data_IF_838776024409
#
_entry.id   IF_838776024409
#
_cell.length_a   1.000
_cell.length_b   1.000
_cell.length_c   1.000
_cell.angle_alpha   90.00
_cell.angle_beta   90.00
_cell.angle_gamma   90.00
#
_symmetry.space_group_name_H-M   'P 1'
#
loop_
_entity.id
_entity.type
_entity.pdbx_description
1 polymer ?
#
# COMPACT_ATOMS: atom_id res chain seq x y z
N UNK A 1 5.48 -74.34 37.53
CA UNK A 1 5.55 -75.14 36.36
C UNK A 1 6.31 -74.52 35.55
N UNK A 2 7.20 -74.83 34.98
CA UNK A 2 7.57 -75.75 33.91
C UNK A 2 7.66 -75.38 32.61
N UNK A 3 8.33 -75.28 31.69
CA UNK A 3 9.63 -75.52 31.19
C UNK A 3 9.71 -75.14 30.23
N UNK A 4 11.25 -74.70 29.61
CA UNK A 4 12.36 -75.14 29.03
C UNK A 4 12.66 -74.76 27.62
N UNK A 5 13.69 -74.08 27.76
CA UNK A 5 14.81 -73.99 26.49
C UNK A 5 14.61 -75.00 25.31
N UNK A 6 15.31 -74.72 24.15
CA UNK A 6 16.50 -74.88 23.76
C UNK A 6 16.89 -74.28 22.65
N UNK A 7 18.19 -73.90 23.01
CA UNK A 7 19.34 -72.94 21.18
C UNK A 7 19.56 -74.20 20.81
N UNK A 8 20.11 -74.24 19.30
CA UNK A 8 21.17 -73.78 18.78
C UNK A 8 21.95 -73.38 17.94
N UNK A 9 23.18 -72.53 18.47
CA UNK A 9 24.14 -72.77 17.63
C UNK A 9 24.64 -72.43 15.79
N UNK A 10 25.59 -71.90 16.12
CA UNK A 10 26.04 -70.90 14.58
C UNK A 10 27.01 -72.00 13.48
N UNK A 11 26.53 -71.49 12.62
CA UNK A 11 28.23 -71.25 11.49
C UNK A 11 28.47 -70.17 10.61
N UNK A 12 29.28 -69.96 11.02
CA UNK A 12 30.35 -68.74 10.08
C UNK A 12 30.65 -69.25 8.87
N UNK A 13 29.77 -68.37 7.65
CA UNK A 13 30.64 -69.20 6.47
C UNK A 13 31.67 -67.77 5.49
N UNK A 14 32.94 -67.63 5.90
CA UNK A 14 33.84 -66.33 5.32
C UNK A 14 33.37 -66.41 3.70
N UNK A 15 33.18 -65.28 3.28
CA UNK A 15 32.84 -65.18 2.12
C UNK A 15 33.50 -63.96 1.17
N UNK A 16 34.41 -63.82 0.30
CA UNK A 16 35.58 -63.18 -0.22
C UNK A 16 34.54 -62.25 -0.94
N UNK A 17 34.51 -60.39 -0.84
CA UNK A 17 34.33 -59.84 -1.36
C UNK A 17 35.51 -59.48 -2.27
N UNK A 18 34.64 -59.73 -3.68
CA UNK A 18 35.33 -59.06 -4.94
C UNK A 18 35.08 -57.93 -5.05
N UNK A 19 35.61 -56.75 -5.13
CA UNK A 19 35.61 -55.33 -5.81
C UNK A 19 35.01 -55.35 -6.96
N UNK A 20 34.34 -55.02 -7.48
CA UNK A 20 33.84 -54.97 -9.27
C UNK A 20 33.66 -53.39 -8.97
N UNK A 21 34.77 -52.29 -9.74
CA UNK A 21 34.22 -51.06 -9.86
C UNK A 21 33.73 -50.98 -11.06
N UNK A 22 32.22 -50.82 -10.70
CA UNK A 22 31.25 -50.75 -12.18
C UNK A 22 31.32 -49.17 -12.12
N UNK A 23 31.60 -48.03 -13.16
CA UNK A 23 30.96 -47.13 -13.31
C UNK A 23 30.00 -47.37 -14.35
N UNK A 24 29.09 -47.19 -13.23
CA UNK A 24 27.52 -46.92 -14.05
C UNK A 24 27.47 -45.28 -14.55
N UNK A 25 26.73 -45.18 -15.48
CA UNK A 25 26.55 -43.74 -16.37
C UNK A 25 25.58 -43.23 -15.52
N UNK A 26 26.14 -41.51 -14.90
CA UNK A 26 25.21 -40.77 -13.88
C UNK A 26 24.08 -40.65 -15.13
N UNK A 27 22.89 -40.98 -13.87
CA UNK A 27 21.93 -40.67 -14.40
C UNK A 27 21.21 -39.14 -14.49
N UNK A 28 22.06 -38.74 -15.27
CA UNK A 28 21.04 -37.45 -16.25
C UNK A 28 20.01 -37.19 -15.88
N UNK A 29 19.39 -37.15 -14.90
CA UNK A 29 17.63 -36.81 -14.54
C UNK A 29 17.75 -35.39 -15.02
N UNK A 30 16.91 -35.19 -16.52
CA UNK A 30 16.57 -33.99 -17.22
C UNK A 30 15.13 -33.53 -15.83
N UNK A 31 15.70 -32.06 -15.66
CA UNK A 31 14.50 -31.46 -14.87
C UNK A 31 13.68 -31.66 -15.24
N UNK A 32 12.12 -32.06 -14.63
CA UNK A 32 10.98 -32.29 -15.00
C UNK A 32 10.85 -30.58 -15.27
N UNK A 33 10.29 -29.90 -15.99
CA UNK A 33 9.71 -28.56 -15.71
C UNK A 33 8.76 -28.26 -14.77
N UNK A 34 8.99 -27.65 -13.74
CA UNK A 34 8.00 -27.40 -12.81
C UNK A 34 7.13 -26.43 -13.20
N UNK A 35 5.45 -27.14 -13.80
CA UNK A 35 4.79 -26.30 -14.37
C UNK A 35 4.28 -24.28 -13.49
N UNK A 36 4.65 -23.34 -14.18
CA UNK A 36 4.81 -22.09 -13.88
C UNK A 36 3.23 -22.40 -13.73
N UNK A 37 3.14 -21.67 -12.77
CA UNK A 37 1.34 -21.63 -11.83
C UNK A 37 1.83 -20.04 -11.84
N UNK A 38 0.37 -19.44 -12.80
CA UNK A 38 -0.01 -18.07 -12.17
C UNK A 38 -0.15 -17.88 -11.29
N UNK A 39 -0.32 -16.65 -10.44
CA UNK A 39 -1.05 -16.51 -9.20
C UNK A 39 -1.92 -15.05 -9.62
N UNK A 40 -3.08 -15.28 -9.22
CA UNK A 40 -4.22 -13.96 -9.80
C UNK A 40 -4.37 -13.39 -7.98
N UNK A 41 -4.62 -11.58 -7.65
CA UNK A 41 -5.01 -11.24 -7.10
C UNK A 41 -5.59 -10.03 -7.04
N UNK A 42 -6.85 -10.03 -6.44
CA UNK A 42 -7.86 -9.18 -6.49
C UNK A 42 -7.64 -7.87 -5.25
N UNK A 43 -7.14 -6.59 -5.73
CA UNK A 43 -7.41 -5.58 -4.73
C UNK A 43 -8.70 -5.11 -4.49
N UNK A 44 -8.87 -4.58 -3.57
CA UNK A 44 -10.38 -4.10 -2.93
C UNK A 44 -9.98 -3.18 -2.08
N UNK A 45 -10.56 -1.71 -2.60
CA UNK A 45 -10.89 -0.78 -1.56
C UNK A 45 -12.26 -0.70 -1.16
N UNK A 46 -12.53 -0.96 0.24
CA UNK A 46 -13.66 -1.61 0.44
C UNK A 46 -14.58 -2.57 -0.04
N UNK A 47 -15.53 -2.35 -1.01
CA UNK A 47 -16.45 -3.09 -1.63
C UNK A 47 -15.98 -3.10 -3.55
N UNK A 48 -15.17 -2.11 -3.94
CA UNK A 48 -14.87 -1.75 -5.25
C UNK A 48 -13.61 -2.34 -5.19
N UNK A 49 -13.68 -3.09 -6.37
CA UNK A 49 -12.45 -3.90 -7.14
C UNK A 49 -11.76 -2.61 -7.81
N UNK A 50 -10.12 -2.37 -7.58
CA UNK A 50 -9.63 -1.26 -7.79
C UNK A 50 -8.07 -1.51 -8.24
N UNK A 51 -8.22 -2.94 -8.84
CA UNK A 51 -7.00 -3.46 -9.10
C UNK A 51 -7.10 -5.17 -9.37
N UNK A 52 -6.40 -5.91 -10.32
CA UNK A 52 -6.30 -6.83 -10.74
C UNK A 52 -5.03 -7.03 -11.25
N UNK A 53 -4.22 -8.16 -10.52
CA UNK A 53 -2.72 -8.72 -10.95
C UNK A 53 -2.70 -9.78 -11.01
N UNK A 54 -1.70 -10.18 -11.73
CA UNK A 54 -1.53 -11.75 -12.48
C UNK A 54 -0.13 -11.63 -12.51
N UNK A 55 0.46 -12.99 -11.71
CA UNK A 55 1.95 -12.92 -11.88
C UNK A 55 2.56 -14.09 -12.29
N UNK A 56 3.42 -14.40 -12.55
CA UNK A 56 4.36 -15.90 -12.36
C UNK A 56 6.04 -15.27 -11.58
N UNK A 57 6.07 -16.61 -10.59
CA UNK A 57 7.05 -16.55 -9.74
C UNK A 57 8.16 -17.54 -9.72
N UNK A 58 9.16 -17.51 -10.54
CA UNK A 58 10.33 -18.48 -10.74
C UNK A 58 11.50 -17.94 -9.95
N UNK A 59 12.64 -19.31 -9.62
CA UNK A 59 13.85 -19.02 -9.37
C UNK A 59 14.63 -17.87 -9.61
N UNK A 60 14.30 -17.46 -10.79
CA UNK A 60 15.13 -16.87 -11.26
C UNK A 60 14.70 -15.66 -12.63
N UNK A 61 13.09 -15.43 -12.26
CA UNK A 61 12.51 -14.29 -12.66
C UNK A 61 11.24 -14.04 -12.43
N UNK A 62 10.49 -12.97 -11.93
CA UNK A 62 9.03 -12.75 -11.74
C UNK A 62 8.52 -11.63 -12.86
N UNK A 63 7.35 -12.14 -13.47
CA UNK A 63 6.71 -11.48 -14.47
C UNK A 63 5.37 -11.02 -13.91
N UNK A 64 4.93 -9.96 -14.73
CA UNK A 64 3.55 -9.82 -13.79
C UNK A 64 2.57 -8.41 -14.61
N UNK A 65 1.33 -8.76 -14.86
CA UNK A 65 0.35 -7.95 -15.33
C UNK A 65 -0.65 -7.16 -14.38
N UNK A 66 -0.72 -6.23 -14.18
CA UNK A 66 -1.39 -5.52 -13.39
C UNK A 66 -2.66 -4.22 -13.82
N UNK A 67 -3.51 -4.52 -13.73
CA UNK A 67 -4.70 -3.64 -14.18
C UNK A 67 -5.33 -2.56 -13.00
N UNK A 68 -5.34 -1.26 -12.52
CA UNK A 68 -5.85 -0.51 -12.23
C UNK A 68 -6.91 0.31 -12.42
N UNK A 69 -7.94 0.77 -11.54
CA UNK A 69 -8.56 1.68 -12.45
C UNK A 69 -8.68 3.40 -11.54
N UNK A 70 -7.53 3.60 -11.03
CA UNK A 70 -7.50 4.50 -10.19
C UNK A 70 -6.04 5.23 -10.56
N UNK A 71 -5.88 6.50 -10.90
CA UNK A 71 -7.34 7.31 -10.90
C UNK A 71 -7.51 7.00 -12.20
N UNK A 72 -6.81 6.85 -13.57
CA UNK A 72 -7.97 6.18 -14.48
C UNK A 72 -7.51 5.00 -14.51
N UNK A 73 -8.32 4.39 -15.83
CA UNK A 73 -7.98 2.80 -16.11
C UNK A 73 -6.54 2.50 -16.97
N UNK A 74 -5.78 1.44 -16.34
CA UNK A 74 -4.32 1.15 -16.98
C UNK A 74 -3.37 -0.12 -16.97
N UNK A 75 -2.63 -0.41 -17.55
CA UNK A 75 -2.48 -1.69 -18.20
C UNK A 75 -0.88 -1.80 -17.57
N UNK A 76 -0.39 -2.32 -16.56
CA UNK A 76 1.03 -1.80 -16.23
C UNK A 76 1.63 -3.43 -16.36
N UNK A 77 2.89 -3.41 -16.93
CA UNK A 77 3.39 -4.91 -16.36
C UNK A 77 5.18 -4.87 -15.73
N UNK A 78 5.66 -5.87 -15.35
CA UNK A 78 7.00 -5.99 -15.05
C UNK A 78 7.23 -7.15 -15.26
N UNK A 79 8.88 -6.56 -15.05
CA UNK A 79 9.51 -8.57 -15.21
C UNK A 79 10.83 -8.08 -14.27
N UNK A 80 10.72 -8.44 -13.62
CA UNK A 80 12.05 -8.79 -12.49
C UNK A 80 12.78 -9.88 -12.92
N UNK A 81 14.20 -9.66 -12.98
CA UNK A 81 15.37 -11.03 -12.62
C UNK A 81 15.79 -11.03 -11.62
N UNK A 82 15.96 -12.02 -11.20
CA UNK A 82 16.73 -12.21 -10.19
C UNK A 82 18.05 -13.08 -10.15
N UNK A 83 19.15 -12.79 -9.53
CA UNK A 83 20.08 -13.32 -9.06
C UNK A 83 20.24 -14.52 -8.56
N UNK A 84 21.42 -15.13 -7.94
CA UNK A 84 21.44 -16.74 -7.61
C UNK A 84 20.61 -16.81 -6.00
N UNK A 85 20.54 -15.65 -5.44
CA UNK A 85 20.44 -15.38 -4.24
C UNK A 85 18.86 -14.88 -4.36
N UNK A 86 18.26 -14.68 -5.43
CA UNK A 86 16.81 -14.02 -5.49
C UNK A 86 16.90 -12.83 -4.75
N UNK A 87 18.12 -11.85 -4.97
CA UNK A 87 18.30 -10.78 -5.39
C UNK A 87 17.54 -10.18 -6.78
N UNK A 88 16.60 -9.04 -6.64
CA UNK A 88 16.67 -8.41 -7.80
C UNK A 88 17.84 -7.87 -8.42
N UNK A 89 18.20 -8.32 -9.52
CA UNK A 89 19.39 -7.48 -10.85
C UNK A 89 18.68 -6.57 -12.00
N UNK A 90 17.67 -7.17 -12.51
CA UNK A 90 17.00 -5.68 -13.15
C UNK A 90 15.65 -6.13 -13.00
N UNK A 91 14.63 -4.74 -12.98
CA UNK A 91 13.76 -4.93 -13.70
C UNK A 91 13.13 -3.84 -14.44
N UNK A 92 11.78 -4.26 -15.34
CA UNK A 92 11.40 -3.24 -16.04
C UNK A 92 10.24 -3.38 -15.81
N UNK A 93 9.30 -2.34 -16.38
CA UNK A 93 7.98 -1.85 -16.25
C UNK A 93 7.72 -0.65 -17.03
N UNK A 94 6.41 -1.07 -17.49
CA UNK A 94 6.15 -0.45 -18.73
C UNK A 94 4.54 -0.05 -18.42
N UNK A 95 3.52 0.79 -18.77
CA UNK A 95 2.14 1.43 -18.45
C UNK A 95 1.55 1.91 -19.77
N UNK A 96 0.42 1.27 -19.68
CA UNK A 96 -0.40 1.94 -21.13
C UNK A 96 -1.65 2.25 -20.32
N UNK A 97 -2.52 2.81 -21.47
CA UNK A 97 -3.43 3.20 -20.80
C UNK A 97 -4.94 1.82 -20.95
N UNK A 98 -6.19 1.81 -20.50
CA UNK A 98 -6.85 1.02 -20.43
C UNK A 98 -7.22 -0.02 -21.42
N UNK A 99 -6.94 1.09 -22.93
CA UNK A 99 -6.96 0.21 -24.45
C UNK A 99 -5.91 -0.08 -24.74
N UNK A 100 -4.39 -0.21 -24.02
CA UNK A 100 -3.26 -0.47 -24.60
C UNK A 100 -2.59 0.11 -24.98
N UNK A 101 -3.01 1.67 -25.54
CA UNK A 101 -2.59 2.65 -25.92
C UNK A 101 -1.15 3.15 -24.80
N UNK A 102 -0.71 4.21 -25.64
CA UNK A 102 0.70 5.10 -25.03
C UNK A 102 -0.01 5.86 -24.09
N UNK A 103 0.44 6.58 -23.18
CA UNK A 103 0.15 7.49 -22.29
C UNK A 103 0.61 8.92 -22.35
N UNK A 104 -0.65 9.77 -23.03
CA UNK A 104 0.09 10.84 -23.82
C UNK A 104 1.17 11.61 -22.49
N UNK A 105 2.30 12.31 -22.96
CA UNK A 105 3.67 13.34 -22.79
C UNK A 105 4.68 12.21 -21.61
N UNK A 106 3.93 11.02 -21.25
CA UNK A 106 4.63 10.44 -20.12
C UNK A 106 5.57 9.88 -20.46
N UNK A 107 6.44 8.86 -19.33
CA UNK A 107 7.20 7.78 -19.66
C UNK A 107 6.67 6.86 -20.00
N UNK A 108 6.77 6.16 -20.75
CA UNK A 108 6.90 5.19 -21.41
C UNK A 108 6.96 3.53 -21.04
N UNK A 109 8.15 3.96 -20.66
CA UNK A 109 8.67 2.42 -19.98
C UNK A 109 9.59 2.57 -18.85
N UNK A 110 9.96 2.05 -18.11
CA UNK A 110 11.09 2.47 -16.85
C UNK A 110 12.03 0.99 -16.75
N UNK A 111 13.44 1.30 -16.98
CA UNK A 111 14.28 0.04 -16.98
C UNK A 111 14.85 0.05 -15.43
N UNK A 112 15.21 -0.60 -14.54
CA UNK A 112 16.23 -0.62 -13.15
C UNK A 112 17.44 -1.28 -13.49
N UNK A 113 18.25 -1.19 -12.54
CA UNK A 113 19.29 -2.01 -12.37
C UNK A 113 19.48 -1.94 -10.88
N UNK A 114 19.73 -2.88 -10.00
CA UNK A 114 19.94 -2.87 -9.35
C UNK A 114 22.01 -3.67 -8.96
N UNK A 115 22.44 -1.97 -8.49
CA UNK A 115 24.18 -2.82 -8.05
C UNK A 115 24.14 -2.62 -6.93
N UNK A 116 25.15 -3.02 -6.45
CA UNK A 116 25.87 -3.48 -5.02
C UNK A 116 25.23 -2.05 -4.00
N UNK A 117 25.76 -0.88 -4.17
CA UNK A 117 25.18 0.45 -3.60
C UNK A 117 24.65 1.31 -4.33
N UNK A 118 23.62 1.18 -5.36
CA UNK A 118 23.21 1.97 -6.44
C UNK A 118 21.63 1.37 -6.95
N UNK A 119 21.11 2.33 -7.29
CA UNK A 119 19.79 1.80 -7.99
C UNK A 119 19.59 3.15 -9.53
N UNK A 120 19.79 2.27 -10.47
CA UNK A 120 20.33 3.17 -11.80
C UNK A 120 19.03 3.00 -12.39
N UNK A 121 18.10 3.83 -12.78
CA UNK A 121 16.48 3.97 -13.46
C UNK A 121 17.64 4.93 -15.13
N UNK A 122 16.41 3.98 -15.98
CA UNK A 122 16.76 4.51 -17.27
C UNK A 122 15.07 4.75 -17.23
N UNK A 123 14.94 5.83 -17.77
CA UNK A 123 13.60 5.96 -17.96
C UNK A 123 12.86 5.93 -19.63
N UNK A 124 12.24 5.40 -20.12
CA UNK A 124 12.06 5.74 -21.91
C UNK A 124 11.06 6.68 -22.60
N UNK A 125 10.92 8.09 -22.72
CA UNK A 125 10.29 8.88 -22.82
C UNK A 125 10.37 9.23 -24.20
N UNK A 126 9.40 9.71 -24.95
CA UNK A 126 8.95 9.76 -26.96
C UNK A 126 10.30 11.43 -27.14
N UNK A 127 10.62 11.61 -25.93
CA UNK A 127 11.33 12.82 -26.13
C UNK A 127 12.97 12.07 -25.54
N UNK A 128 13.38 11.16 -25.60
CA UNK A 128 14.46 10.30 -25.28
C UNK A 128 14.56 10.09 -24.12
N UNK A 129 15.82 9.25 -23.92
CA UNK A 129 15.73 8.67 -22.41
C UNK A 129 16.24 9.51 -21.21
N UNK A 130 16.16 9.20 -20.19
CA UNK A 130 16.48 9.90 -18.91
C UNK A 130 17.10 8.96 -18.05
N UNK A 131 18.65 9.01 -17.57
CA UNK A 131 19.19 8.53 -16.45
C UNK A 131 19.14 9.45 -15.39
N UNK A 132 19.06 8.00 -14.02
CA UNK A 132 19.18 9.04 -12.45
C UNK A 132 19.66 7.22 -11.97
N UNK A 133 20.69 8.19 -10.72
CA UNK A 133 20.90 6.96 -10.00
C UNK A 133 20.39 7.15 -8.55
N UNK A 134 20.42 6.81 -7.94
CA UNK A 134 19.74 6.47 -6.20
C UNK A 134 21.20 5.77 -5.75
N UNK A 135 20.82 6.17 -4.19
CA UNK A 135 22.14 5.13 -2.96
C UNK A 135 21.58 4.24 -3.05
N UNK A 136 21.80 3.19 -2.63
CA UNK A 136 20.81 1.86 -1.88
C UNK A 136 21.99 1.48 -1.04
N UNK A 137 20.85 1.30 0.36
CA UNK A 137 21.54 0.76 1.82
C UNK A 137 21.06 -0.56 2.03
N UNK A 138 21.35 -1.43 1.89
CA UNK A 138 20.92 -3.00 2.48
C UNK A 138 20.45 -3.52 1.26
N UNK A 139 19.25 -4.35 1.47
CA UNK A 139 18.05 -4.85 0.54
C UNK A 139 17.50 -3.88 -0.11
N UNK A 140 17.26 -4.38 -1.22
CA UNK A 140 16.48 -3.65 -2.20
C UNK A 140 15.65 -3.88 -3.26
N UNK A 141 14.26 -3.73 -3.22
CA UNK A 141 13.06 -4.52 -4.11
C UNK A 141 12.12 -3.67 -4.71
N UNK A 142 11.65 -3.94 -5.90
CA UNK A 142 11.10 -3.32 -6.95
C UNK A 142 9.39 -3.29 -5.81
N UNK A 143 8.96 -1.79 -6.25
CA UNK A 143 7.41 -1.56 -5.68
C UNK A 143 6.38 -0.98 -7.07
N UNK A 144 5.51 -1.43 -7.13
CA UNK A 144 4.65 -1.21 -8.22
C UNK A 144 3.38 -0.76 -7.02
N UNK A 145 2.78 0.59 -7.39
CA UNK A 145 1.38 0.97 -6.76
C UNK A 145 0.29 -0.71 -6.90
N UNK A 146 -0.17 -1.53 -5.63
CA UNK A 146 -1.26 -1.95 -6.49
C UNK A 146 -0.63 -3.47 -6.44
N UNK A 147 0.88 -3.87 -7.00
CA UNK A 147 1.32 -4.86 -6.90
C UNK A 147 1.28 -5.12 -5.86
N UNK A 148 1.03 -6.54 -5.04
CA UNK A 148 1.15 -7.41 -4.09
C UNK A 148 2.10 -8.83 -4.28
N UNK A 149 2.12 -8.68 -5.32
CA UNK A 149 3.24 -10.24 -5.86
C UNK A 149 4.64 -10.46 -5.24
N UNK A 150 4.72 -8.98 -5.68
CA UNK A 150 6.26 -8.10 -5.80
C UNK A 150 6.26 -8.11 -4.52
N UNK A 151 6.29 -8.36 -3.42
CA UNK A 151 6.42 -8.54 -1.66
C UNK A 151 6.63 -9.75 -1.38
N UNK A 152 6.81 -11.17 -2.50
CA UNK A 152 7.31 -12.61 -2.68
C UNK A 152 8.84 -12.72 -2.70
N UNK A 153 9.61 -11.24 -3.28
CA UNK A 153 10.22 -11.46 -3.78
C UNK A 153 11.69 -11.23 -2.56
N UNK A 154 11.24 -10.17 -0.87
CA UNK A 154 11.51 -9.97 0.10
C UNK A 154 11.21 -11.11 1.31
N UNK A 155 9.65 -11.95 1.05
CA UNK A 155 9.36 -12.74 1.60
C UNK A 155 10.44 -14.03 1.21
N UNK A 156 10.80 -14.45 0.20
CA UNK A 156 11.56 -15.54 -0.22
C UNK A 156 13.52 -15.34 -0.01
N UNK A 157 13.76 -13.85 -0.11
CA UNK A 157 14.78 -13.56 0.29
C UNK A 157 14.98 -14.03 2.51
N UNK A 158 13.67 -13.47 2.94
CA UNK A 158 13.54 -13.37 4.26
C UNK A 158 13.69 -15.22 4.66
N UNK A 159 13.47 -16.15 4.21
CA UNK A 159 13.03 -17.38 4.38
C UNK A 159 14.63 -18.59 4.25
N UNK A 160 15.36 -17.51 2.92
CA UNK A 160 16.52 -18.23 2.19
C UNK A 160 17.87 -17.55 3.42
N UNK A 161 17.74 -16.80 4.15
CA UNK A 161 18.20 -16.37 5.00
C UNK A 161 18.04 -16.63 6.35
N UNK A 162 16.85 -17.82 6.75
CA UNK A 162 16.53 -17.95 7.97
C UNK A 162 16.12 -16.96 9.14
N UNK A 163 15.41 -15.58 8.57
CA UNK A 163 15.81 -14.66 9.40
C UNK A 163 14.16 -14.08 9.61
N UNK A 164 13.71 -13.77 10.92
CA UNK A 164 12.31 -13.29 11.11
C UNK A 164 12.53 -11.95 10.59
N UNK A 165 13.05 -11.80 10.48
CA UNK A 165 12.89 -9.78 10.51
C UNK A 165 13.66 -9.39 9.16
N UNK A 166 13.92 -8.17 8.27
CA UNK A 166 14.57 -7.41 7.70
C UNK A 166 14.31 -6.19 7.35
N UNK A 167 15.40 -5.24 7.58
CA UNK A 167 15.09 -3.85 6.97
C UNK A 167 15.64 -3.79 5.61
N UNK A 168 14.51 -3.05 4.71
CA UNK A 168 14.98 -2.87 3.02
C UNK A 168 14.38 -1.65 2.03
N UNK A 169 14.19 -1.22 1.41
CA UNK A 169 13.81 -0.14 0.55
C UNK A 169 13.32 -0.64 -0.26
N UNK A 170 11.99 -0.06 -0.55
CA UNK A 170 11.17 -0.51 -1.25
C UNK A 170 11.13 0.59 -2.79
N UNK A 171 11.84 -0.27 -4.14
CA UNK A 171 11.66 1.09 -5.05
C UNK A 171 11.14 0.82 -6.36
N UNK A 172 10.23 2.23 -6.26
CA UNK A 172 8.82 2.61 -6.94
C UNK A 172 9.20 2.82 -8.39
N UNK A 173 8.76 1.63 -9.29
CA UNK A 173 9.18 1.26 -10.62
C UNK A 173 8.05 2.04 -11.27
N UNK A 174 6.74 3.04 -10.49
CA UNK A 174 6.15 3.63 -10.90
C UNK A 174 6.93 5.03 -11.26
N UNK A 175 5.82 5.72 -12.39
CA UNK A 175 6.33 6.78 -13.32
C UNK A 175 6.50 8.07 -12.79
N UNK A 176 7.47 8.74 -11.68
CA UNK A 176 7.16 10.01 -11.03
C UNK A 176 8.13 10.39 -9.78
N UNK A 177 8.34 8.97 -9.18
CA UNK A 177 9.33 9.39 -7.88
C UNK A 177 10.21 8.30 -8.05
N UNK A 178 11.66 8.75 -7.70
CA UNK A 178 12.61 8.44 -7.59
C UNK A 178 13.08 7.96 -6.23
N UNK A 179 12.14 7.71 -5.20
CA UNK A 179 12.85 7.95 -4.13
C UNK A 179 12.66 6.44 -2.86
N UNK A 180 13.58 5.31 -3.00
CA UNK A 180 13.27 4.61 -2.12
C UNK A 180 12.81 4.82 -0.97
N UNK A 181 11.76 3.80 -0.31
CA UNK A 181 11.08 4.14 0.86
C UNK A 181 11.33 2.60 1.96
N UNK A 182 12.41 3.18 2.66
CA UNK A 182 12.76 2.17 3.93
C UNK A 182 11.28 1.86 4.53
N UNK A 183 11.73 0.44 4.47
CA UNK A 183 10.32 -0.25 4.87
C UNK A 183 10.80 -1.98 6.00
N UNK A 184 10.32 -2.05 6.92
CA UNK A 184 10.86 -3.23 7.28
C UNK A 184 9.06 -4.18 7.83
N UNK A 185 10.17 -5.74 7.52
CA UNK A 185 9.44 -6.80 7.22
C UNK A 185 9.92 -7.26 7.93
N UNK A 186 8.42 -8.25 9.45
CA UNK A 186 8.52 -9.33 10.27
C UNK A 186 7.49 -10.45 10.46
N UNK A 187 8.08 -11.61 10.54
CA UNK A 187 6.88 -12.59 10.91
C UNK A 187 6.56 -12.23 12.05
N UNK A 188 4.36 -12.74 11.96
CA UNK A 188 4.37 -12.27 13.17
C UNK A 188 3.84 -13.50 13.46
N UNK A 189 3.23 -14.18 12.78
CA UNK A 189 3.02 -16.24 12.70
C UNK A 189 4.07 -17.06 11.40
N UNK A 190 3.51 -18.44 11.63
CA UNK A 190 3.94 -19.06 10.64
C UNK A 190 3.81 -18.63 8.99
N UNK A 191 3.05 -18.12 8.86
CA UNK A 191 2.03 -17.47 7.62
C UNK A 191 1.68 -16.03 7.41
N UNK A 192 2.14 -15.21 8.40
CA UNK A 192 1.43 -13.61 8.29
C UNK A 192 2.83 -13.28 8.37
N UNK A 193 3.04 -12.37 7.48
CA UNK A 193 4.51 -10.87 7.66
C UNK A 193 3.58 -10.02 7.70
N UNK A 194 4.03 -9.08 8.74
CA UNK A 194 3.68 -7.28 8.94
C UNK A 194 4.86 -6.53 8.33
N UNK A 195 4.29 -6.20 7.06
CA UNK A 195 5.27 -5.09 6.61
C UNK A 195 4.97 -3.31 6.80
N UNK A 196 6.01 -2.69 7.52
CA UNK A 196 5.53 -1.43 7.18
C UNK A 196 6.00 -0.40 5.91
N UNK A 197 4.26 -0.32 5.34
CA UNK A 197 4.34 1.06 4.53
C UNK A 197 3.83 1.86 4.21
N UNK A 198 4.07 3.08 5.34
CA UNK A 198 3.01 3.99 5.57
C UNK A 198 1.90 3.55 6.62
N UNK A 199 2.27 2.75 7.50
CA UNK A 199 1.10 1.46 8.59
C UNK A 199 1.41 0.29 8.32
N UNK A 200 0.60 -0.55 9.27
CA UNK A 200 0.93 -2.17 8.87
C UNK A 200 0.24 -2.78 7.91
N UNK A 201 1.15 -3.20 6.90
CA UNK A 201 0.16 -4.03 5.87
C UNK A 201 0.75 -5.44 6.47
N UNK A 202 -0.43 -6.11 6.73
CA UNK A 202 -0.10 -7.83 7.37
C UNK A 202 -0.48 -8.42 5.93
N UNK A 203 0.82 -9.65 5.31
CA UNK A 203 0.28 -10.35 4.36
C UNK A 203 0.63 -11.86 5.02
N UNK A 204 -0.57 -12.21 4.47
CA UNK A 204 -0.18 -13.89 4.38
C UNK A 204 -0.34 -14.81 3.62
N UNK A 205 0.49 -15.37 3.88
CA UNK A 205 1.02 -16.80 2.70
C UNK A 205 1.25 -18.06 2.74
N UNK A 206 1.15 -18.87 1.38
CA UNK A 206 0.82 -20.43 1.84
C UNK A 206 1.67 -21.08 2.19
N UNK A 207 2.90 -20.97 2.92
CA UNK A 207 3.81 -21.69 3.83
C UNK A 207 5.19 -21.71 2.79
N UNK A 208 4.63 -21.53 1.21
CA UNK A 208 5.75 -21.69 0.11
C UNK A 208 5.76 -19.76 -0.14
N UNK A 209 5.80 -19.24 0.09
CA UNK A 209 5.99 -18.04 0.46
C UNK A 209 4.98 -17.08 -0.66
N UNK A 210 4.00 -17.99 -1.53
CA UNK A 210 3.32 -17.11 -2.41
C UNK A 210 2.13 -16.67 -1.62
N UNK A 211 1.72 -15.37 -1.94
CA UNK A 211 0.61 -14.55 -1.68
C UNK A 211 -0.62 -15.20 -1.50
N UNK A 212 -1.43 -15.02 -0.20
CA UNK A 212 -3.23 -15.58 -0.63
C UNK A 212 -3.98 -14.50 -0.16
N UNK A 213 -3.39 -13.74 0.66
CA UNK A 213 -4.17 -12.34 0.92
C UNK A 213 -3.71 -11.22 1.69
N UNK A 214 -3.69 -9.84 1.58
CA UNK A 214 -3.22 -8.60 2.34
C UNK A 214 -4.34 -7.62 3.06
N UNK A 215 -3.81 -7.74 4.09
CA UNK A 215 -4.86 -6.22 4.80
C UNK A 215 -4.18 -5.52 4.90
N UNK A 216 -4.83 -4.46 4.09
CA UNK A 216 -3.83 -3.11 4.17
C UNK A 216 -4.71 -2.31 4.99
N UNK A 217 -5.81 -2.09 5.45
CA UNK A 217 -7.30 -1.31 6.22
C UNK A 217 -6.35 -0.34 7.22
N UNK A 218 -4.72 -0.91 7.65
CA UNK A 218 -4.31 0.44 8.86
C UNK A 218 -2.88 0.78 7.62
N UNK A 219 -2.95 1.00 6.34
CA UNK A 219 -2.10 1.46 5.85
C UNK A 219 -2.68 2.74 5.38
N UNK A 220 -1.83 3.55 4.75
CA UNK A 220 -2.35 4.63 3.57
C UNK A 220 -3.37 4.39 2.51
N UNK A 221 -3.04 2.73 2.03
CA UNK A 221 -4.11 2.86 1.13
C UNK A 221 -5.19 2.21 1.76
N UNK A 222 -5.23 1.31 2.55
CA UNK A 222 -6.41 1.17 3.21
C UNK A 222 -7.32 -0.31 2.38
N UNK A 223 -6.30 -0.60 1.75
CA UNK A 223 -7.36 -1.99 0.77
C UNK A 223 -6.76 -3.29 1.63
N UNK A 224 -7.45 -4.22 1.30
CA UNK A 224 -7.44 -5.67 1.19
C UNK A 224 -7.47 -6.58 -0.27
N UNK A 225 -6.53 -8.18 -0.16
CA UNK A 225 -5.93 -8.29 -1.27
C UNK A 225 -6.40 -9.75 -0.75
N UNK A 226 -7.13 -9.63 -1.51
CA UNK A 226 -7.19 -11.43 -1.70
C UNK A 226 -6.77 -12.40 -2.91
N UNK A 227 -6.50 -13.61 -2.83
CA UNK A 227 -5.61 -14.38 -4.12
C UNK A 227 -7.25 -15.34 -4.88
N UNK A 228 -7.27 -14.64 -6.21
CA UNK A 228 -8.62 -15.69 -6.81
C UNK A 228 -8.08 -16.54 -7.44
N UNK A 229 -8.99 -17.93 -7.55
CA UNK A 229 -8.43 -19.22 -8.34
C UNK A 229 -9.22 -19.20 -9.71
N UNK A 230 -9.85 -18.44 -10.36
CA UNK A 230 -10.24 -18.24 -11.48
C UNK A 230 -9.01 -17.13 -12.38
N UNK A 231 -9.61 -18.10 -14.01
CA UNK A 231 -8.77 -16.99 -14.84
C UNK A 231 -9.29 -16.01 -15.19
N UNK A 232 -8.80 -14.91 -15.94
CA UNK A 232 -9.96 -13.86 -16.12
C UNK A 232 -9.30 -12.77 -17.47
N UNK A 233 -9.39 -12.46 -18.39
CA UNK A 233 -8.74 -10.87 -19.12
C UNK A 233 -9.04 -9.74 -18.67
N UNK A 234 -7.45 -9.67 -17.89
CA UNK A 234 -7.13 -8.74 -17.19
C UNK A 234 -7.68 -7.76 -18.37
N UNK A 235 -7.03 -7.94 -19.61
CA UNK A 235 -6.88 -6.67 -20.52
C UNK A 235 -8.45 -6.09 -21.22
N UNK A 236 -9.22 -6.93 -21.35
CA UNK A 236 -10.73 -6.95 -21.29
C UNK A 236 -11.22 -5.80 -19.94
N UNK A 237 -10.83 -6.57 -19.45
CA UNK A 237 -11.32 -5.67 -17.65
C UNK A 237 -10.82 -3.92 -17.66
N UNK A 238 -9.53 -4.07 -18.31
CA UNK A 238 -8.72 -2.87 -18.07
C UNK A 238 -9.95 -1.88 -19.23
N UNK A 239 -10.15 -2.29 -20.61
CA UNK A 239 -10.90 -1.92 -21.44
C UNK A 239 -12.42 -1.46 -21.08
N UNK A 240 -12.77 -2.54 -20.25
CA UNK A 240 -14.19 -2.02 -19.74
C UNK A 240 -14.51 -1.27 -19.12
N UNK A 241 -13.19 -0.88 -17.59
CA UNK A 241 -13.24 0.40 -16.53
C UNK A 241 -12.87 1.47 -17.55
N UNK A 242 -12.19 1.71 -18.63
CA UNK A 242 -11.93 3.03 -19.20
C UNK A 242 -13.40 3.40 -19.62
N UNK A 243 -13.50 2.36 -20.72
CA UNK A 243 -15.28 2.71 -21.53
C UNK A 243 -16.23 3.14 -20.21
N UNK A 244 -16.36 2.89 -18.86
CA UNK A 244 -16.78 3.45 -17.97
C UNK A 244 -17.01 5.11 -17.84
N UNK A 245 -15.13 5.38 -17.46
CA UNK A 245 -15.31 6.53 -17.38
C UNK A 245 -15.31 7.53 -18.15
N UNK A 246 -15.09 6.98 -19.59
CA UNK A 246 -15.38 7.92 -20.34
C UNK A 246 -17.03 8.05 -21.10
N UNK A 247 -17.82 7.29 -20.12
CA UNK A 247 -19.30 7.37 -20.24
C UNK A 247 -20.26 7.95 -19.16
N UNK A 248 -19.16 8.86 -18.32
CA UNK A 248 -19.57 9.71 -17.48
C UNK A 248 -19.89 9.09 -15.98
N UNK A 249 -19.48 7.65 -15.73
CA UNK A 249 -19.34 6.99 -14.86
C UNK A 249 -17.64 6.94 -14.21
N UNK A 250 -16.81 7.86 -13.84
CA UNK A 250 -15.49 7.69 -13.57
C UNK A 250 -15.81 7.04 -12.50
N UNK A 251 -14.33 6.17 -11.92
CA UNK A 251 -14.27 5.72 -10.42
C UNK A 251 -14.04 7.07 -10.06
N UNK A 252 -13.73 8.47 -10.58
CA UNK A 252 -12.75 9.56 -9.78
C UNK A 252 -11.58 9.61 -9.14
N UNK A 253 -11.55 10.89 -8.59
CA UNK A 253 -10.04 10.45 -7.27
C UNK A 253 -10.60 9.86 -6.05
N UNK A 254 -10.00 8.41 -5.75
CA UNK A 254 -10.76 8.11 -4.73
C UNK A 254 -11.02 9.03 -3.38
N UNK A 255 -10.59 10.17 -3.21
CA UNK A 255 -10.71 11.14 -2.27
C UNK A 255 -10.40 12.15 -3.16
N UNK A 256 -11.88 13.24 -4.07
CA UNK A 256 -11.27 14.25 -4.56
C UNK A 256 -10.95 15.44 -3.37
N UNK A 257 -10.30 16.49 -4.04
CA UNK A 257 -10.54 17.64 -3.22
C UNK A 257 -12.02 18.60 -3.21
N UNK A 258 -12.68 19.49 -2.13
CA UNK A 258 -13.07 20.03 -1.86
C UNK A 258 -12.80 21.44 -0.84
N UNK A 259 -13.91 22.06 -1.04
CA UNK A 259 -13.44 23.41 -0.27
C UNK A 259 -14.59 23.91 -0.11
N UNK A 260 -14.19 24.49 1.75
CA UNK A 260 -15.66 25.44 1.75
C UNK A 260 -15.11 26.61 1.82
N UNK A 261 -16.02 27.52 2.21
CA UNK A 261 -15.47 28.52 2.05
C UNK A 261 -17.01 29.35 2.74
N UNK A 262 -16.65 29.98 3.52
CA UNK A 262 -18.20 30.71 4.58
C UNK A 262 -17.42 31.78 5.43
N UNK A 263 -18.54 32.69 5.51
CA UNK A 263 -18.43 34.46 6.27
C UNK A 263 -19.35 34.14 7.54
N UNK A 264 -18.34 34.71 9.01
CA UNK A 264 -18.79 33.95 10.05
C UNK A 264 -18.48 35.44 11.10
N UNK A 265 -19.26 36.04 10.78
CA UNK A 265 -19.30 37.85 11.08
C UNK A 265 -18.18 38.45 10.26
N UNK A 266 -16.98 38.92 11.01
CA UNK A 266 -15.95 39.86 9.97
C UNK A 266 -15.11 38.91 9.53
N UNK A 267 -15.36 37.27 10.22
CA UNK A 267 -14.45 36.20 9.40
C UNK A 267 -14.51 35.37 8.20
N UNK A 268 -13.28 35.79 7.14
CA UNK A 268 -13.59 34.77 6.19
C UNK A 268 -13.11 33.62 6.22
N UNK A 269 -13.74 32.24 5.77
CA UNK A 269 -12.89 31.12 6.22
C UNK A 269 -12.91 30.11 5.18
N UNK A 270 -11.79 29.80 4.66
CA UNK A 270 -11.51 29.30 3.28
C UNK A 270 -10.78 28.08 4.18
N UNK A 271 -11.55 26.72 3.70
CA UNK A 271 -10.80 24.92 4.03
C UNK A 271 -10.55 24.30 2.88
N UNK A 272 -9.48 23.82 2.59
CA UNK A 272 -9.65 22.55 1.31
C UNK A 272 -8.86 21.33 2.17
N UNK A 273 -9.85 20.13 1.41
CA UNK A 273 -9.62 18.99 2.23
C UNK A 273 -9.69 17.91 1.34
N UNK A 274 -9.37 16.50 1.42
CA UNK A 274 -9.84 15.56 1.26
C UNK A 274 -10.78 14.43 0.95
N UNK A 275 -12.13 14.22 0.36
CA UNK A 275 -13.36 13.91 0.57
C UNK A 275 -13.11 12.58 0.67
N UNK A 276 -12.66 11.45 1.14
CA UNK A 276 -13.09 10.08 1.56
C UNK A 276 -14.05 9.62 1.13
N UNK A 277 -14.72 8.39 0.77
CA UNK A 277 -15.70 7.82 1.32
C UNK A 277 -15.70 6.46 2.33
N UNK A 278 -16.20 5.88 2.42
CA UNK A 278 -16.82 4.61 3.18
C UNK A 278 -16.30 3.36 2.08
N UNK A 279 -17.26 3.28 1.58
CA UNK A 279 -17.42 2.61 0.25
C UNK A 279 -17.33 1.00 1.56
N UNK A 280 -18.56 0.93 2.18
CA UNK A 280 -18.65 -0.21 3.10
C UNK A 280 -18.11 -0.21 4.39
N UNK A 281 -16.70 0.61 4.45
CA UNK A 281 -15.50 0.53 5.63
C UNK A 281 -16.42 1.24 7.15
N UNK A 282 -16.00 0.39 8.06
CA UNK A 282 -15.85 1.47 9.37
C UNK A 282 -14.72 1.58 9.72
N UNK A 283 -14.83 3.13 9.42
CA UNK A 283 -13.17 4.14 9.25
C UNK A 283 -13.32 4.43 10.56
N UNK A 284 -13.69 4.48 11.26
CA UNK A 284 -13.45 4.80 13.24
C UNK A 284 -12.92 3.42 14.35
N UNK A 285 -13.05 2.60 12.98
CA UNK A 285 -12.54 1.34 14.00
C UNK A 285 -11.42 0.92 14.02
N UNK A 286 -10.82 0.61 15.27
CA UNK A 286 -9.48 0.47 15.01
C UNK A 286 -8.34 0.60 14.49
N UNK A 287 -7.98 2.18 14.59
CA UNK A 287 -6.88 2.82 14.15
C UNK A 287 -7.17 2.91 12.65
N UNK A 288 -8.17 2.57 11.87
CA UNK A 288 -8.58 2.85 10.16
C UNK A 288 -7.85 4.16 9.73
N UNK A 289 -8.34 4.91 10.78
CA UNK A 289 -7.45 6.53 10.22
C UNK A 289 -6.25 7.17 10.98
N UNK A 290 -5.88 5.72 11.60
CA UNK A 290 -4.36 6.44 11.74
C UNK A 290 -4.29 5.87 13.45
N UNK A 291 -3.40 5.57 14.84
CA UNK A 291 -3.40 4.82 15.71
C UNK A 291 -3.70 6.00 17.01
N UNK A 292 -3.05 7.38 16.32
CA UNK A 292 -3.49 8.62 17.21
C UNK A 292 -4.28 10.17 16.75
N UNK A 293 -3.29 10.15 15.44
CA UNK A 293 -3.38 11.04 14.78
C UNK A 293 -3.84 11.08 13.60
N UNK A 294 -5.13 11.29 12.65
CA UNK A 294 -5.66 11.71 11.57
C UNK A 294 -5.61 13.13 10.94
N UNK A 295 -5.15 13.14 9.55
CA UNK A 295 -5.08 14.52 8.49
C UNK A 295 -6.08 15.21 8.28
N UNK A 296 -7.89 14.81 9.50
CA UNK A 296 -8.78 15.30 8.91
C UNK A 296 -9.10 15.31 7.43
N UNK A 297 -8.90 14.37 6.45
CA UNK A 297 -9.45 14.52 5.15
C UNK A 297 -8.76 13.25 4.27
N UNK A 298 -8.09 13.47 3.60
CA UNK A 298 -7.24 12.20 2.61
C UNK A 298 -6.58 12.95 1.78
N UNK A 299 -5.19 12.30 1.43
CA UNK A 299 -3.72 12.76 0.36
C UNK A 299 -2.85 14.12 1.45
N UNK A 300 -3.01 15.12 0.92
CA UNK A 300 -2.46 16.37 1.71
C UNK A 300 -2.97 16.66 2.74
N UNK A 301 -2.61 17.29 3.63
CA UNK A 301 -3.54 17.61 5.18
C UNK A 301 -4.30 18.41 4.99
N UNK A 302 -5.31 19.04 5.80
CA UNK A 302 -6.59 19.63 5.90
C UNK A 302 -5.98 21.29 5.73
N UNK A 303 -5.92 21.91 4.48
CA UNK A 303 -5.58 23.76 5.20
C UNK A 303 -6.78 24.15 5.24
N UNK A 304 -6.51 24.98 6.73
CA UNK A 304 -7.58 25.76 6.92
C UNK A 304 -6.85 27.49 6.92
N UNK A 305 -7.84 28.35 6.14
CA UNK A 305 -7.26 30.16 6.70
C UNK A 305 -8.67 30.52 6.81
N UNK A 306 -8.08 31.99 7.80
CA UNK A 306 -8.62 32.78 8.46
C UNK A 306 -8.37 34.46 8.15
N UNK A 307 -8.89 35.04 7.55
CA UNK A 307 -8.48 36.25 7.46
C UNK A 307 -8.67 37.21 8.86
N UNK A 308 -8.95 37.15 10.04
CA UNK A 308 -9.20 37.56 11.43
C UNK A 308 -9.22 36.22 12.39
N UNK A 309 -8.63 37.37 13.42
CA UNK A 309 -8.27 36.34 14.91
C UNK A 309 -9.69 35.79 14.97
N UNK A 310 -9.76 34.11 15.24
CA UNK A 310 -10.98 33.20 15.83
C UNK A 310 -10.64 32.93 17.23
N UNK A 311 -11.95 32.54 17.44
CA UNK A 311 -12.01 31.72 18.84
C UNK A 311 -12.74 30.82 18.54
N UNK A 312 -11.95 29.55 18.45
CA UNK A 312 -11.93 28.19 18.13
C UNK A 312 -11.94 27.29 19.47
N UNK A 313 -13.18 26.55 19.95
CA UNK A 313 -13.34 25.99 20.61
C UNK A 313 -12.78 27.13 22.13
N UNK A 314 -12.55 27.86 22.49
CA UNK A 314 -12.37 28.67 23.13
C UNK A 314 -10.91 29.01 23.30
N UNK A 315 -10.00 28.57 22.46
CA UNK A 315 -9.10 29.33 22.01
C UNK A 315 -8.63 30.28 20.98
N UNK A 316 -7.56 30.84 21.10
CA UNK A 316 -7.49 32.02 20.19
C UNK A 316 -6.96 31.17 18.67
N UNK A 317 -7.01 31.67 17.33
CA UNK A 317 -6.33 31.66 16.74
C UNK A 317 -6.32 32.93 15.41
N UNK A 318 -5.17 33.54 15.72
CA UNK A 318 -4.48 33.89 14.86
C UNK A 318 -5.01 34.23 13.07
N UNK A 319 -5.36 35.41 12.61
CA UNK A 319 -4.94 35.38 11.34
C UNK A 319 -4.14 34.56 10.67
N UNK A 320 -4.34 33.79 9.53
CA UNK A 320 -3.36 33.19 9.10
C UNK A 320 -3.57 31.86 8.04
N UNK A 321 -2.58 30.86 7.80
CA UNK A 321 -3.19 29.94 7.31
C UNK A 321 -2.41 28.70 8.12
N UNK A 322 -3.57 27.51 7.91
CA UNK A 322 -2.76 26.35 9.18
C UNK A 322 -3.16 24.79 8.67
N UNK A 323 -2.93 23.96 8.54
CA UNK A 323 -3.45 22.75 8.75
C UNK A 323 -4.31 22.24 9.96
N UNK A 324 -5.41 21.07 9.94
CA UNK A 324 -5.77 20.88 11.12
C UNK A 324 -6.24 19.09 10.75
N UNK A 325 -5.89 18.71 12.11
CA UNK A 325 -5.78 17.44 12.44
C UNK A 325 -6.69 16.86 13.39
N UNK A 326 -6.86 16.01 13.68
CA UNK A 326 -7.60 15.15 14.05
C UNK A 326 -7.15 14.15 15.06
N UNK A 327 -7.05 13.70 16.52
CA UNK A 327 -6.98 13.01 17.29
C UNK A 327 -7.52 11.65 17.32
N UNK A 328 -7.47 10.44 17.38
CA UNK A 328 -8.27 8.95 17.03
C UNK A 328 -8.48 8.66 18.58
N UNK A 329 -7.35 8.49 19.36
CA UNK A 329 -7.81 7.78 20.62
C UNK A 329 -7.30 8.99 22.12
N UNK A 330 -8.23 8.34 22.88
CA UNK A 330 -8.46 9.44 23.93
C UNK A 330 -8.73 10.50 24.19
N UNK A 331 -10.10 10.27 23.21
CA UNK A 331 -10.89 11.27 23.26
C UNK A 331 -10.21 12.42 21.41
N UNK A 332 -11.68 12.82 20.76
CA UNK A 332 -11.13 13.62 19.96
C UNK A 332 -11.33 14.96 20.24
N UNK A 333 -9.80 15.55 19.69
CA UNK A 333 -9.74 16.86 19.56
C UNK A 333 -9.14 17.35 17.93
N UNK A 334 -9.75 18.54 17.75
CA UNK A 334 -8.90 19.05 16.66
C UNK A 334 -7.85 19.51 16.94
N UNK A 335 -6.19 19.33 16.36
CA UNK A 335 -4.93 20.18 16.24
C UNK A 335 -5.35 21.03 15.36
N UNK A 336 -4.81 22.64 15.21
CA UNK A 336 -4.25 23.54 14.37
C UNK A 336 -2.78 23.45 14.30
N UNK A 337 -2.33 23.31 12.95
CA UNK A 337 -0.83 22.90 13.21
C UNK A 337 -0.21 24.04 12.06
N UNK A 338 0.36 24.99 12.46
CA UNK A 338 1.26 25.91 11.67
C UNK A 338 2.31 25.35 10.48
N UNK A 339 2.38 24.38 10.26
CA UNK A 339 2.46 23.41 9.05
C UNK A 339 1.85 23.79 7.66
N UNK A 340 2.03 24.08 6.53
CA UNK A 340 1.29 24.28 5.28
C UNK A 340 1.75 24.12 4.48
N UNK A 341 0.55 23.11 3.24
CA UNK A 341 1.08 22.26 2.43
C UNK A 341 1.62 20.98 2.01
N UNK A 342 1.69 20.51 3.12
CA UNK A 342 2.70 19.21 3.56
C UNK A 342 1.14 18.19 2.94
N UNK A 343 2.18 16.73 2.74
CA UNK A 343 1.35 15.73 2.67
C UNK A 343 1.05 15.29 3.85
N UNK A 344 -0.41 14.65 4.24
CA UNK A 344 -0.72 14.14 4.95
C UNK A 344 -0.61 13.05 6.19
N UNK A 345 1.01 12.77 5.67
CA UNK A 345 1.39 11.61 6.68
C UNK A 345 2.59 12.63 6.96
N UNK A 346 2.91 13.81 6.82
CA UNK A 346 4.06 14.72 7.21
C UNK A 346 3.57 15.68 8.53
N UNK A 347 3.88 15.22 9.45
CA UNK A 347 3.04 16.21 10.88
C UNK A 347 4.39 16.39 11.60
N UNK A 348 4.71 17.53 11.98
CA UNK A 348 5.61 18.15 13.13
C UNK A 348 4.85 18.27 14.46
N UNK A 349 4.81 17.78 15.65
CA UNK A 349 3.77 18.16 16.93
C UNK A 349 4.26 19.52 17.39
N UNK A 350 5.85 20.05 17.45
CA UNK A 350 6.22 21.31 17.66
C UNK A 350 5.66 22.03 16.88
N UNK A 351 4.49 21.96 15.98
CA UNK A 351 3.86 23.33 14.99
C UNK A 351 2.54 23.53 15.15
N UNK A 352 2.39 22.62 16.60
CA UNK A 352 1.15 22.42 16.95
C UNK A 352 0.69 24.20 17.58
N UNK A 353 -0.28 24.42 17.27
CA UNK A 353 -0.80 25.91 17.68
C UNK A 353 -1.91 25.55 18.96
N UNK A 354 -2.56 24.96 19.25
CA UNK A 354 -3.74 24.70 19.89
C UNK A 354 -4.06 23.64 19.71
N UNK A 355 -5.09 22.72 20.93
CA UNK A 355 -5.39 21.19 20.73
C UNK A 355 -7.10 21.89 21.34
N UNK A 356 -8.23 21.75 20.97
CA UNK A 356 -9.23 21.90 21.02
C UNK A 356 -10.30 20.67 21.19
N UNK A 357 -11.03 20.05 22.36
CA UNK A 357 -11.93 19.06 22.27
C UNK A 357 -13.27 19.11 21.07
N UNK A 358 -13.45 18.42 20.69
CA UNK A 358 -14.23 18.04 19.46
C UNK A 358 -15.47 17.50 20.53
N UNK A 359 -16.64 18.23 20.34
CA UNK A 359 -18.00 17.09 20.49
C UNK A 359 -18.19 16.33 19.81
N UNK A 360 -18.21 14.53 20.24
CA UNK A 360 -19.24 13.58 19.06
C UNK A 360 -20.46 13.78 19.48
N UNK A 361 -21.04 13.30 18.20
CA UNK A 361 -22.76 12.96 18.17
C UNK A 361 -22.84 12.22 16.94
N UNK A 362 -23.99 11.42 16.51
CA UNK A 362 -24.24 10.68 15.62
C UNK A 362 -25.18 11.71 14.59
N UNK A 363 -25.32 11.56 13.40
CA UNK A 363 -26.68 11.82 12.20
C UNK A 363 -27.53 10.77 12.33
N UNK A 364 -28.27 10.96 11.82
CA UNK A 364 -29.35 10.00 11.53
C UNK A 364 -29.26 9.40 9.99
N UNK A 365 -28.65 9.99 9.13
CA UNK A 365 -28.35 9.76 7.69
C UNK A 365 -26.36 9.51 7.79
N UNK A 366 -26.06 8.39 8.00
CA UNK A 366 -24.71 8.42 7.62
C UNK A 366 -24.03 9.29 6.40
N UNK A 367 -23.08 9.73 6.26
CA UNK A 367 -22.48 10.81 5.19
C UNK A 367 -21.51 9.60 4.54
N UNK A 368 -21.67 9.12 3.71
CA UNK A 368 -20.57 8.00 2.62
C UNK A 368 -19.40 8.80 2.43
N UNK A 369 -19.29 10.28 2.27
CA UNK A 369 -18.35 10.82 2.09
C UNK A 369 -17.95 11.76 3.68
N UNK A 370 -16.81 11.78 3.64
CA UNK A 370 -16.17 12.95 4.46
C UNK A 370 -16.59 13.97 3.95
N UNK A 371 -17.27 14.75 5.13
CA UNK A 371 -17.41 16.21 4.86
C UNK A 371 -17.09 17.39 5.96
N UNK A 372 -17.24 18.51 5.54
CA UNK A 372 -16.53 19.23 6.65
C UNK A 372 -17.26 20.61 5.89
N UNK A 373 -17.98 21.02 6.92
CA UNK A 373 -19.32 22.10 7.23
C UNK A 373 -18.96 23.55 8.21
N UNK A 374 -19.47 24.41 7.81
CA UNK A 374 -19.08 25.93 9.16
C UNK A 374 -20.82 26.16 9.15
N UNK A 375 -21.35 25.63 9.81
CA UNK A 375 -22.71 25.81 10.33
C UNK A 375 -23.17 27.00 10.96
N UNK A 376 -23.95 28.26 10.55
CA UNK A 376 -24.00 29.35 11.12
C UNK A 376 -25.45 29.11 12.66
N UNK A 377 -24.47 29.64 13.58
CA UNK A 377 -25.19 29.56 14.98
C UNK A 377 -25.60 31.20 15.42
N UNK A 378 -26.25 31.36 16.53
CA UNK A 378 -26.60 32.49 17.03
C UNK A 378 -25.77 33.54 17.44
N UNK A 379 -24.33 32.87 17.93
CA UNK A 379 -22.81 33.92 18.63
C UNK A 379 -21.88 32.86 17.69
N UNK A 380 -21.88 32.76 16.42
CA UNK A 380 -20.76 32.47 15.34
C UNK A 380 -21.03 31.35 14.63
N UNK A 381 -20.29 30.36 14.73
CA UNK A 381 -20.68 28.98 14.12
C UNK A 381 -20.61 28.02 14.68
N UNK A 382 -20.94 26.83 14.05
CA UNK A 382 -19.90 24.91 14.46
C UNK A 382 -18.88 24.76 13.05
N UNK A 383 -17.80 24.49 13.60
CA UNK A 383 -16.91 23.62 12.69
C UNK A 383 -17.26 22.51 12.71
N UNK A 384 -18.06 21.59 11.52
CA UNK A 384 -19.03 19.98 11.35
C UNK A 384 -17.75 19.49 10.67
N UNK A 385 -17.14 18.18 11.22
CA UNK A 385 -16.26 17.05 10.91
C UNK A 385 -17.52 15.92 10.32
N UNK A 386 -18.09 15.31 9.37
CA UNK A 386 -19.19 14.67 9.17
C UNK A 386 -18.49 13.26 8.50
N UNK A 387 -18.77 11.81 9.29
CA UNK A 387 -18.17 10.84 8.32
C UNK A 387 -18.81 9.79 9.03
N UNK A 388 -19.49 8.67 8.16
CA UNK A 388 -20.46 7.72 8.05
C UNK A 388 -21.76 8.18 9.26
N UNK A 389 -22.15 7.64 10.43
CA UNK A 389 -22.95 7.93 11.51
C UNK A 389 -22.42 9.30 12.47
N UNK A 390 -20.91 9.19 12.40
CA UNK A 390 -20.30 10.37 13.50
C UNK A 390 -19.96 11.41 12.76
N UNK A 391 -20.89 11.91 13.84
CA UNK A 391 -20.31 13.99 13.75
C UNK A 391 -19.33 14.45 14.98
N UNK A 392 -18.59 15.18 14.70
CA UNK A 392 -16.96 16.03 15.37
C UNK A 392 -17.60 17.00 15.41
N UNK A 393 -18.11 17.95 16.55
CA UNK A 393 -18.15 19.73 16.30
C UNK A 393 -17.49 20.09 17.18
N UNK A 394 -17.44 21.74 16.65
CA UNK A 394 -16.63 23.03 17.55
C UNK A 394 -16.97 23.88 17.06
N UNK A 395 -17.42 25.01 18.35
CA UNK A 395 -17.64 26.30 18.13
C UNK A 395 -16.66 27.30 17.71
N UNK A 396 -16.76 28.24 17.07
CA UNK A 396 -16.32 29.14 16.35
C UNK A 396 -16.83 30.21 16.21
N UNK A 397 -15.89 31.55 16.22
CA UNK A 397 -16.48 32.77 16.24
C UNK A 397 -15.12 34.08 16.12
N UNK A 398 -15.41 34.89 15.01
CA UNK A 398 -14.63 36.09 15.54
C UNK A 398 -14.20 36.38 16.41
N UNK A 399 -12.45 36.75 17.24
CA UNK A 399 -12.25 36.93 18.26
C UNK A 399 -13.16 38.78 18.25
#
# INVERSE_FOLDING_TARGET
MLAATIRPVAAAALAALSFVTGCGPASTSIPVPVPVTSTTLLTRLGDDTIAIERYTHTAKKMEGLIVTRLPVARIGRYSVDLGPNGAPTRADYSVRDGDGAALPGGMQSLSVRFIRDSVVFVGHRTAGDTTTGLAARGAVFPFVPYSYGLYELPLARMSATGRDSMLCELVPLAIGTRQATPSSIRVTSPDVVRINLGGPLMLRHDGRGAIVSADGSRTTLKVNVERIGFDTDLEAIARAWKAKQQGGAPTGQISPRDTVQATVGSAHLWIDYGRPALRGRDVWANGVLGDTLWRTGANAATQFRTDVDLVLGGKTIPAGTYTLWTTTTGGYQLVVNKQVGQWGTVYDSKQDLVRVPLQESSVATPAERFTIAVEPQSSGALLALTWGAKRLTVPLAPK
#
